data_IF_487531694910
#
_entry.id   IF_487531694910
#
_cell.length_a   1.000
_cell.length_b   1.000
_cell.length_c   1.000
_cell.angle_alpha   90.00
_cell.angle_beta   90.00
_cell.angle_gamma   90.00
#
_symmetry.space_group_name_H-M   'P 1'
#
loop_
_entity.id
_entity.type
_entity.pdbx_description
1 polymer ?
#
# COMPACT_ATOMS: atom_id res chain seq x y z
N UNK A 1 2.67 24.62 16.19
CA UNK A 1 1.64 23.56 15.46
C UNK A 1 2.00 22.47 16.17
N UNK A 2 0.99 21.49 15.80
CA UNK A 2 0.79 20.13 16.14
C UNK A 2 0.90 18.86 15.00
N UNK A 3 0.56 17.85 14.97
CA UNK A 3 0.15 17.01 13.98
C UNK A 3 -0.87 15.75 14.28
N UNK A 4 -1.01 14.88 13.84
CA UNK A 4 -1.90 14.07 13.95
C UNK A 4 -1.95 13.30 15.17
N UNK A 5 -1.22 13.20 15.89
CA UNK A 5 -1.20 12.75 17.54
C UNK A 5 -1.69 13.76 18.34
N UNK A 6 -2.02 15.27 18.13
CA UNK A 6 -2.52 16.40 19.19
C UNK A 6 -3.76 16.45 18.33
N UNK A 7 -4.65 15.37 17.26
CA UNK A 7 -6.30 15.73 17.36
C UNK A 7 -6.97 16.16 17.80
N UNK A 8 -6.88 14.66 18.96
CA UNK A 8 -8.11 14.47 20.25
C UNK A 8 -7.83 15.53 20.96
N UNK A 9 -6.52 16.03 21.52
CA UNK A 9 -6.70 16.93 22.06
C UNK A 9 -6.99 18.74 21.10
N UNK A 10 -6.83 18.97 20.18
CA UNK A 10 -7.21 20.21 19.63
C UNK A 10 -8.55 19.77 19.11
N UNK A 11 -9.64 19.12 19.17
CA UNK A 11 -10.94 18.57 19.12
C UNK A 11 -11.18 18.60 20.50
N UNK A 12 -10.89 18.67 21.30
CA UNK A 12 -11.44 18.87 22.88
C UNK A 12 -11.37 20.19 23.18
N UNK A 13 -12.34 20.60 24.36
CA UNK A 13 -12.45 21.86 24.86
C UNK A 13 -11.37 22.22 25.75
N UNK A 14 -9.81 21.71 25.43
CA UNK A 14 -8.96 22.28 26.00
C UNK A 14 -8.38 23.32 25.47
N UNK A 15 -7.98 24.34 26.32
CA UNK A 15 -7.02 25.59 25.87
C UNK A 15 -5.64 24.98 25.12
N UNK A 16 -5.57 25.75 23.56
CA UNK A 16 -4.65 25.35 22.76
C UNK A 16 -3.42 26.30 22.55
N UNK A 17 -3.80 27.12 23.18
CA UNK A 17 -3.12 28.33 23.84
C UNK A 17 -2.68 29.06 22.32
N UNK A 18 -0.97 29.24 22.04
CA UNK A 18 -0.98 29.92 20.49
C UNK A 18 -0.87 28.98 19.97
N UNK A 19 -1.45 26.95 19.82
CA UNK A 19 -1.43 26.62 18.69
C UNK A 19 -2.70 26.68 17.95
N UNK A 20 -2.72 27.02 16.73
CA UNK A 20 -3.48 27.42 15.86
C UNK A 20 -3.48 26.74 14.51
N UNK A 21 -2.54 25.56 14.49
CA UNK A 21 -2.15 24.56 12.98
C UNK A 21 -1.84 23.34 13.38
N UNK A 22 -2.54 22.47 12.34
CA UNK A 22 -2.11 20.88 12.77
C UNK A 22 -2.00 20.67 11.44
N UNK A 23 -0.97 19.99 10.97
CA UNK A 23 -0.52 19.46 9.98
C UNK A 23 -0.87 17.54 10.03
N UNK A 24 -2.11 17.19 9.79
CA UNK A 24 -3.02 16.04 9.73
C UNK A 24 -2.74 15.58 8.68
N UNK A 25 -2.14 14.51 8.81
CA UNK A 25 -1.94 13.15 7.72
C UNK A 25 -2.42 11.91 7.61
N UNK A 26 -1.62 11.05 8.30
CA UNK A 26 -2.10 9.82 8.98
C UNK A 26 -3.31 9.21 9.69
N UNK A 27 -3.66 10.42 10.70
CA UNK A 27 -5.42 10.24 11.12
C UNK A 27 -6.44 10.23 10.17
N UNK A 28 -6.47 11.46 8.78
CA UNK A 28 -6.80 11.81 7.93
C UNK A 28 -6.97 10.36 6.61
N UNK A 29 -5.71 10.18 6.63
CA UNK A 29 -5.94 9.54 5.51
C UNK A 29 -6.50 7.73 6.27
N UNK A 30 -6.33 7.56 7.72
CA UNK A 30 -6.27 5.96 7.87
C UNK A 30 -7.84 6.37 8.68
N UNK A 31 -8.38 7.24 9.08
CA UNK A 31 -9.28 7.33 9.77
C UNK A 31 -9.32 6.83 11.21
N UNK A 32 -8.34 6.78 11.71
CA UNK A 32 -7.63 6.58 12.84
C UNK A 32 -6.65 7.50 13.66
N UNK A 33 -7.28 8.07 14.88
CA UNK A 33 -5.82 9.13 15.85
C UNK A 33 -4.76 7.88 16.00
N UNK A 34 -3.56 8.89 15.82
CA UNK A 34 -2.28 8.04 15.86
C UNK A 34 -1.88 7.43 17.50
N UNK A 35 -2.15 8.00 18.54
CA UNK A 35 -2.10 7.76 19.74
C UNK A 35 -2.40 5.98 20.07
N UNK A 36 -3.97 5.72 20.28
CA UNK A 36 -4.37 4.77 20.54
C UNK A 36 -5.16 3.93 19.43
N UNK A 37 -4.72 4.51 18.07
CA UNK A 37 -5.59 3.61 17.02
C UNK A 37 -7.10 3.70 17.16
N UNK A 38 -8.04 4.49 17.56
CA UNK A 38 -9.06 4.36 17.73
C UNK A 38 -9.80 5.28 16.77
N UNK A 39 -10.85 4.30 16.37
CA UNK A 39 -11.57 5.13 14.94
C UNK A 39 -11.60 6.87 15.15
N UNK A 40 -11.91 7.44 14.39
CA UNK A 40 -11.80 8.73 14.20
C UNK A 40 -13.33 9.36 13.50
N UNK A 41 -14.46 9.70 14.36
CA UNK A 41 -15.93 9.58 14.15
C UNK A 41 -16.26 10.42 12.93
N UNK A 42 -17.09 9.59 11.82
CA UNK A 42 -17.18 10.63 10.73
C UNK A 42 -16.15 10.45 9.57
N UNK A 43 -15.04 9.62 9.69
CA UNK A 43 -13.90 9.03 8.58
C UNK A 43 -13.98 7.58 8.49
N UNK A 44 -13.44 7.45 7.44
CA UNK A 44 -13.11 6.03 6.55
C UNK A 44 -12.16 5.54 7.15
N UNK A 45 -11.99 3.85 7.55
CA UNK A 45 -11.13 3.26 7.97
C UNK A 45 -10.49 2.36 6.80
N UNK A 46 -10.96 2.45 5.99
CA UNK A 46 -11.15 1.93 4.32
C UNK A 46 -10.63 2.26 3.12
N UNK A 47 -10.42 3.63 3.17
CA UNK A 47 -10.49 4.68 2.21
C UNK A 47 -9.59 4.63 0.90
N UNK A 48 -8.39 3.87 1.42
CA UNK A 48 -7.26 3.30 1.06
C UNK A 48 -6.96 1.93 1.11
N UNK A 49 -6.74 1.19 -0.06
CA UNK A 49 -6.48 -0.14 -0.01
C UNK A 49 -5.15 -0.35 -1.13
N UNK A 50 -4.22 -1.39 -0.45
CA UNK A 50 -3.50 -2.37 -1.63
C UNK A 50 -4.03 -3.49 -1.99
N UNK A 51 -3.63 -3.33 -3.96
CA UNK A 51 -4.30 -4.50 -4.25
C UNK A 51 -3.11 -5.03 -4.75
N UNK A 52 -3.02 -6.57 -4.91
CA UNK A 52 -1.64 -7.23 -5.50
C UNK A 52 -2.22 -8.75 -5.93
N UNK A 53 -1.52 -8.66 -6.94
CA UNK A 53 -1.84 -10.10 -7.99
C UNK A 53 -0.96 -11.15 -8.01
N UNK A 54 -1.87 -12.55 -7.38
CA UNK A 54 -1.74 -14.16 -7.34
C UNK A 54 -0.53 -14.19 -8.80
N UNK A 55 0.80 -14.78 -8.43
CA UNK A 55 1.64 -14.84 -9.82
C UNK A 55 2.13 -16.45 -9.24
N UNK A 56 1.84 -16.98 -7.98
CA UNK A 56 1.93 -18.62 -8.16
C UNK A 56 0.54 -18.96 -6.62
N UNK A 57 0.63 -19.76 -6.70
CA UNK A 57 -0.61 -20.73 -5.71
C UNK A 57 -0.03 -22.19 -5.72
N UNK A 58 0.15 -22.78 -4.81
CA UNK A 58 0.18 -24.23 -4.75
C UNK A 58 0.80 -24.53 -2.87
N UNK A 59 0.07 -25.71 -2.93
CA UNK A 59 0.43 -26.76 -2.07
C UNK A 59 1.75 -26.98 -0.99
N UNK A 60 2.07 -26.29 -0.24
CA UNK A 60 3.80 -26.35 0.14
C UNK A 60 3.90 -27.19 1.61
N UNK A 61 5.27 -27.86 1.91
CA UNK A 61 5.50 -27.91 2.95
C UNK A 61 5.35 -26.33 3.88
N UNK A 62 5.27 -26.15 4.87
CA UNK A 62 5.49 -25.38 5.24
C UNK A 62 6.52 -24.48 5.90
N UNK A 63 7.56 -25.87 6.23
CA UNK A 63 9.26 -25.89 6.45
C UNK A 63 9.84 -26.30 5.47
N UNK A 64 10.53 -24.81 4.64
CA UNK A 64 11.69 -25.32 3.90
C UNK A 64 12.35 -26.12 4.05
N UNK A 65 13.03 -27.25 2.61
CA UNK A 65 13.62 -28.30 3.09
C UNK A 65 15.50 -27.96 2.52
N UNK A 66 16.05 -28.51 3.57
CA UNK A 66 17.74 -28.10 3.50
C UNK A 66 17.59 -26.72 5.04
N UNK A 67 19.28 -26.36 4.70
CA UNK A 67 19.65 -25.17 5.56
C UNK A 67 19.03 -24.04 5.54
N UNK A 68 18.37 -23.26 6.63
CA UNK A 68 17.86 -22.75 6.62
C UNK A 68 18.52 -21.52 6.92
N UNK A 69 19.03 -20.25 6.13
CA UNK A 69 19.88 -19.28 6.35
C UNK A 69 19.19 -17.73 6.64
N UNK A 70 19.91 -17.06 6.77
CA UNK A 70 18.62 -15.63 7.19
C UNK A 70 18.45 -14.65 5.82
N UNK A 71 17.00 -14.16 6.05
CA UNK A 71 16.78 -13.91 4.55
C UNK A 71 18.00 -12.24 4.32
N UNK A 72 17.99 -12.17 2.83
CA UNK A 72 18.60 -10.62 2.35
C UNK A 72 18.26 -9.61 3.68
N UNK A 73 17.55 -9.49 4.20
CA UNK A 73 16.72 -8.88 5.74
C UNK A 73 17.25 -8.73 6.87
N UNK A 74 17.83 -9.96 7.00
CA UNK A 74 18.45 -10.19 8.28
C UNK A 74 17.22 -10.93 9.36
N UNK A 75 15.81 -11.71 8.80
CA UNK A 75 14.90 -11.83 9.55
C UNK A 75 15.59 -13.45 9.13
N UNK A 76 15.36 -14.46 10.45
CA UNK A 76 14.44 -15.48 10.25
C UNK A 76 13.17 -16.55 9.81
N UNK A 77 12.37 -16.72 9.04
CA UNK A 77 11.53 -17.29 8.51
C UNK A 77 11.10 -18.01 10.10
N UNK A 78 10.40 -18.13 10.42
CA UNK A 78 9.21 -18.80 11.48
C UNK A 78 9.66 -20.15 10.98
N UNK A 79 10.01 -20.91 12.42
CA UNK A 79 10.09 -22.61 12.12
C UNK A 79 9.17 -23.29 12.44
N UNK A 80 7.97 -22.74 12.33
CA UNK A 80 6.74 -23.55 12.50
C UNK A 80 6.69 -24.81 11.92
N UNK A 81 6.43 -26.21 12.01
CA UNK A 81 5.65 -26.95 11.62
C UNK A 81 4.46 -27.48 11.24
N UNK A 82 3.81 -26.40 10.04
CA UNK A 82 1.90 -26.44 10.01
C UNK A 82 1.94 -27.61 8.89
N UNK A 83 2.70 -28.28 8.45
CA UNK A 83 2.28 -29.48 7.94
C UNK A 83 2.12 -28.84 5.90
N UNK A 84 1.02 -29.20 5.39
CA UNK A 84 0.96 -29.08 4.06
C UNK A 84 0.35 -27.28 5.10
N UNK A 85 0.54 -26.10 3.87
CA UNK A 85 0.01 -25.43 3.97
C UNK A 85 -0.62 -24.57 2.33
N UNK A 86 -1.60 -24.07 2.27
CA UNK A 86 -1.36 -23.22 0.47
C UNK A 86 -0.91 -21.68 0.71
N UNK A 87 0.49 -22.04 0.22
CA UNK A 87 1.18 -20.86 -0.51
C UNK A 87 0.57 -20.05 -1.50
N UNK A 88 1.25 -18.62 -1.41
CA UNK A 88 0.64 -18.06 -2.31
C UNK A 88 1.87 -16.93 -2.68
N UNK A 89 1.78 -16.53 -3.58
CA UNK A 89 3.02 -15.49 -4.26
C UNK A 89 2.25 -14.48 -4.95
N UNK A 90 2.50 -13.54 -4.63
CA UNK A 90 1.93 -11.95 -4.70
C UNK A 90 3.16 -11.19 -5.49
N UNK A 91 2.57 -10.58 -6.78
CA UNK A 91 3.85 -9.65 -7.60
C UNK A 91 3.83 -8.19 -6.48
N UNK A 92 4.12 -8.12 -5.38
CA UNK A 92 4.54 -6.80 -4.38
C UNK A 92 5.20 -7.80 -3.49
N UNK A 93 6.38 -6.44 -3.09
CA UNK A 93 7.40 -6.96 -2.20
C UNK A 93 7.97 -5.79 -1.55
N UNK A 94 8.90 -5.94 -0.65
CA UNK A 94 9.60 -4.65 0.39
C UNK A 94 9.82 -3.49 -0.25
N UNK A 95 10.53 -3.53 -1.28
CA UNK A 95 10.31 -2.80 -2.14
C UNK A 95 9.01 -1.54 -2.46
N UNK A 96 7.87 -1.95 -2.50
CA UNK A 96 6.75 -1.01 -2.80
C UNK A 96 5.63 -0.98 -1.67
N UNK A 97 5.88 -1.78 -0.61
CA UNK A 97 4.42 -2.03 0.55
C UNK A 97 6.11 -2.51 1.33
N UNK A 98 5.77 -1.83 2.97
CA UNK A 98 5.96 -2.36 4.18
C UNK A 98 5.13 -3.82 4.52
N UNK A 99 5.71 -4.90 4.78
CA UNK A 99 4.68 -6.36 4.96
C UNK A 99 4.30 -6.06 6.32
N UNK A 100 4.98 -5.63 6.90
CA UNK A 100 4.69 -5.32 8.65
C UNK A 100 3.31 -4.42 8.89
N UNK A 101 3.34 -3.52 7.73
CA UNK A 101 2.27 -2.62 7.84
C UNK A 101 1.11 -3.16 6.99
N UNK A 102 1.11 -3.87 6.24
CA UNK A 102 -0.33 -4.78 5.56
C UNK A 102 -1.09 -5.92 6.59
N UNK A 103 -2.13 -5.98 6.17
CA UNK A 103 -3.60 -6.31 7.17
C UNK A 103 -3.88 -7.26 5.87
N UNK A 104 -3.64 -8.34 5.74
CA UNK A 104 -4.48 -9.89 4.90
C UNK A 104 -5.66 -9.71 5.48
N UNK A 105 -6.49 -10.35 4.20
CA UNK A 105 -8.06 -10.68 4.48
C UNK A 105 -7.87 -11.62 5.67
N UNK A 106 -9.33 -11.99 6.62
CA UNK A 106 -9.37 -13.26 6.98
C UNK A 106 -8.98 -14.43 6.64
N UNK A 107 -8.11 -14.96 7.76
CA UNK A 107 -7.98 -16.68 7.15
C UNK A 107 -6.56 -16.56 6.24
N UNK A 108 -6.08 -15.31 6.11
CA UNK A 108 -4.66 -15.56 5.61
C UNK A 108 -3.56 -14.92 6.04
N UNK A 109 -2.41 -15.21 6.02
CA UNK A 109 -1.21 -15.16 6.79
C UNK A 109 -0.18 -14.30 6.23
N UNK A 110 0.60 -13.32 6.42
CA UNK A 110 1.71 -13.33 5.75
C UNK A 110 3.05 -13.85 5.84
N UNK A 111 3.88 -14.68 5.42
CA UNK A 111 4.51 -15.41 6.06
C UNK A 111 5.89 -14.90 5.77
N UNK A 112 6.34 -14.16 4.44
CA UNK A 112 7.58 -13.15 4.59
C UNK A 112 7.31 -12.56 3.43
N UNK A 113 8.26 -11.58 2.90
CA UNK A 113 8.59 -10.98 1.70
C UNK A 113 10.33 -10.99 1.38
N UNK A 114 10.54 -11.09 0.02
CA UNK A 114 11.34 -10.58 -0.63
C UNK A 114 11.16 -9.10 -0.93
N UNK A 115 12.20 -8.43 -2.19
CA UNK A 115 12.51 -6.89 -2.83
C UNK A 115 10.79 -7.14 -3.45
N UNK A 116 10.64 -8.09 -4.65
CA UNK A 116 9.46 -8.00 -5.23
C UNK A 116 8.55 -8.62 -4.79
N UNK A 117 8.53 -9.62 -3.96
CA UNK A 117 7.26 -10.90 -3.92
C UNK A 117 6.83 -10.74 -2.21
N UNK A 118 5.58 -10.84 -2.50
CA UNK A 118 5.04 -11.22 -0.87
C UNK A 118 4.56 -12.94 -0.86
N UNK A 119 4.97 -13.31 0.01
CA UNK A 119 4.38 -14.59 0.48
C UNK A 119 3.52 -15.08 1.46
N UNK A 120 2.47 -15.48 1.02
CA UNK A 120 1.17 -15.96 2.13
C UNK A 120 1.11 -17.44 2.10
N UNK A 121 0.30 -17.33 3.14
CA UNK A 121 -0.60 -18.33 3.33
C UNK A 121 -1.97 -18.11 3.17
N UNK A 122 -2.69 -18.88 2.50
CA UNK A 122 -3.86 -18.40 2.10
C UNK A 122 -4.91 -19.11 2.90
N UNK A 123 -4.61 -20.06 3.97
CA UNK A 123 -5.21 -20.56 4.50
C UNK A 123 -6.32 -21.86 3.80
N UNK A 124 -7.38 -22.05 4.13
CA UNK A 124 -8.87 -22.75 3.24
C UNK A 124 -8.77 -22.03 1.76
N UNK A 125 -8.22 -20.81 1.81
CA UNK A 125 -8.90 -20.02 0.33
C UNK A 125 -8.01 -20.67 -0.56
N UNK A 126 -8.95 -21.27 -1.95
CA UNK A 126 -8.22 -21.44 -3.03
C UNK A 126 -7.63 -20.22 -4.08
N UNK A 127 -6.83 -19.76 -4.27
CA UNK A 127 -6.74 -18.77 -5.20
C UNK A 127 -5.56 -19.04 -6.15
N UNK A 128 -6.45 -18.47 -7.35
CA UNK A 128 -6.19 -18.90 -8.96
C UNK A 128 -4.56 -18.01 -9.13
N UNK A 129 -3.69 -18.04 -9.92
CA UNK A 129 -3.18 -17.09 -10.22
C UNK A 129 -4.22 -15.91 -11.41
N UNK A 130 -4.13 -15.20 -11.10
CA UNK A 130 -4.47 -13.49 -11.52
C UNK A 130 -5.39 -13.50 -10.99
N UNK A 131 -6.10 -14.01 -9.78
CA UNK A 131 -6.60 -13.44 -8.76
C UNK A 131 -5.80 -12.02 -8.25
N UNK A 132 -6.69 -11.29 -7.45
CA UNK A 132 -5.94 -10.28 -6.60
C UNK A 132 -6.17 -10.23 -5.26
N UNK A 133 -6.00 -9.96 -4.69
CA UNK A 133 -5.37 -9.58 -2.83
C UNK A 133 -5.63 -8.00 -2.20
N UNK A 134 -6.54 -7.98 -1.73
CA UNK A 134 -6.46 -6.92 -1.17
C UNK A 134 -6.32 -6.48 0.60
N UNK A 135 -5.01 -5.74 0.49
CA UNK A 135 -5.01 -5.64 1.84
C UNK A 135 -5.33 -4.17 2.45
N UNK A 136 -5.22 -4.16 4.08
CA UNK A 136 -5.60 -2.72 4.68
C UNK A 136 -4.10 -1.99 5.32
N UNK A 137 -4.01 -1.13 5.13
CA UNK A 137 -2.82 -0.54 5.57
C UNK A 137 -2.60 0.38 6.55
N UNK A 138 -0.93 0.12 7.12
CA UNK A 138 -1.13 1.53 7.92
C UNK A 138 0.05 2.44 7.40
N UNK A 139 0.46 3.12 7.95
CA UNK A 139 1.02 4.47 7.33
C UNK A 139 1.95 4.30 6.70
N UNK A 140 3.02 3.28 7.44
CA UNK A 140 4.40 2.70 6.93
C UNK A 140 4.59 1.95 5.55
N UNK A 141 3.13 1.18 5.39
CA UNK A 141 2.90 0.46 4.07
C UNK A 141 2.19 1.45 2.96
N UNK A 142 1.37 2.59 3.49
CA UNK A 142 0.71 3.35 3.03
C UNK A 142 1.95 4.71 2.39
N UNK A 143 2.73 4.86 3.00
CA UNK A 143 3.72 5.78 2.29
C UNK A 143 4.68 5.29 1.54
N UNK A 144 4.90 4.54 1.83
CA UNK A 144 5.72 3.41 0.42
C UNK A 144 5.64 2.95 -0.74
N UNK A 145 4.02 2.59 -0.24
CA UNK A 145 2.86 2.14 -1.29
C UNK A 145 2.74 3.69 -2.42
N UNK A 146 2.67 4.86 -1.70
CA UNK A 146 2.20 5.69 -2.25
C UNK A 146 3.47 6.19 -3.52
N UNK A 147 4.90 6.11 -2.79
CA UNK A 147 5.99 6.32 -3.29
C UNK A 147 6.94 5.45 -4.32
N UNK A 148 6.49 4.22 -4.44
CA UNK A 148 6.73 3.68 -5.59
C UNK A 148 6.04 3.67 -6.94
N UNK A 149 7.32 3.87 -7.76
CA UNK A 149 6.91 3.79 -9.17
C UNK A 149 6.32 2.54 -9.58
N UNK A 150 6.39 1.51 -8.70
CA UNK A 150 6.13 0.26 -9.67
C UNK A 150 4.15 0.01 -9.11
N UNK A 151 3.73 0.49 -8.10
CA UNK A 151 2.42 0.47 -7.75
C UNK A 151 1.76 1.74 -8.23
N UNK A 152 0.59 1.43 -9.36
CA UNK A 152 -0.22 2.10 -9.87
C UNK A 152 -1.52 2.72 -8.77
N UNK A 153 -1.68 4.18 -8.86
CA UNK A 153 -2.43 5.17 -8.21
C UNK A 153 -3.84 5.16 -8.74
N UNK A 154 -5.18 4.55 -8.16
CA UNK A 154 -6.35 4.67 -8.39
C UNK A 154 -7.06 5.51 -7.96
N UNK A 155 -7.65 6.14 -8.03
CA UNK A 155 -9.10 6.90 -7.79
C UNK A 155 -10.28 6.32 -7.84
N UNK A 156 -11.26 5.94 -6.92
CA UNK A 156 -12.21 5.31 -7.15
C UNK A 156 -13.47 6.37 -6.76
N UNK A 157 -14.02 6.87 -7.51
CA UNK A 157 -15.06 8.17 -7.17
C UNK A 157 -16.34 7.43 -6.60
N UNK A 158 -16.81 7.24 -5.64
CA UNK A 158 -18.29 7.40 -4.91
C UNK A 158 -19.13 7.74 -6.00
N UNK A 159 -19.90 7.24 -7.02
CA UNK A 159 -21.05 7.43 -7.74
C UNK A 159 -22.24 8.33 -7.74
N UNK A 160 -21.69 9.26 -7.00
CA UNK A 160 -22.42 10.39 -7.07
C UNK A 160 -22.01 11.96 -7.46
N UNK A 161 -21.15 11.85 -8.16
CA UNK A 161 -19.89 12.86 -8.65
C UNK A 161 -18.97 12.79 -9.91
N UNK A 162 -19.89 12.08 -10.62
CA UNK A 162 -18.80 12.27 -11.98
C UNK A 162 -18.17 13.39 -12.50
N UNK A 163 -18.57 14.69 -12.25
CA UNK A 163 -18.07 16.14 -12.40
C UNK A 163 -16.78 16.17 -12.32
N UNK A 164 -16.22 16.15 -10.79
CA UNK A 164 -14.83 16.12 -10.09
C UNK A 164 -13.82 15.48 -10.82
N UNK A 165 -14.38 13.96 -11.09
CA UNK A 165 -12.85 13.00 -10.93
C UNK A 165 -12.76 13.23 -12.67
N UNK A 166 -13.23 13.69 -13.67
CA UNK A 166 -13.27 13.85 -14.77
C UNK A 166 -12.53 15.15 -14.79
N UNK A 167 -12.43 15.94 -13.85
CA UNK A 167 -11.71 17.64 -13.65
C UNK A 167 -10.13 17.08 -13.75
N UNK A 168 -9.98 15.71 -12.36
CA UNK A 168 -9.23 15.88 -11.88
C UNK A 168 -8.09 14.83 -12.84
N UNK A 169 -8.74 13.88 -13.63
CA UNK A 169 -8.12 13.22 -14.55
C UNK A 169 -7.76 13.85 -15.92
N UNK A 170 -8.21 15.12 -16.61
CA UNK A 170 -7.98 15.98 -17.56
C UNK A 170 -6.73 16.56 -17.28
N UNK A 171 -6.42 17.29 -15.78
CA UNK A 171 -5.28 18.13 -15.53
C UNK A 171 -4.15 17.17 -15.45
N UNK A 172 -4.19 15.95 -14.94
CA UNK A 172 -3.36 15.16 -14.90
C UNK A 172 -2.55 14.65 -16.45
N UNK A 173 -3.64 14.93 -17.11
CA UNK A 173 -3.36 13.60 -18.81
C UNK A 173 -2.72 15.19 -19.40
N UNK A 174 -2.90 16.54 -19.62
CA UNK A 174 -2.75 17.35 -19.95
C UNK A 174 -0.83 17.94 -19.71
N UNK A 175 -1.08 17.73 -18.37
CA UNK A 175 0.79 17.87 -17.56
C UNK A 175 1.54 16.61 -18.23
N UNK A 176 0.97 15.18 -18.81
CA UNK A 176 1.56 14.33 -19.28
C UNK A 176 1.96 14.71 -20.65
N UNK A 177 1.43 15.21 -21.55
CA UNK A 177 1.48 15.36 -23.10
C UNK A 177 2.22 16.77 -23.02
N UNK A 178 2.68 17.83 -22.44
CA UNK A 178 3.32 18.69 -22.42
C UNK A 178 4.97 18.33 -22.75
N UNK A 179 5.37 17.00 -22.31
CA UNK A 179 7.22 17.33 -22.36
C UNK A 179 7.45 15.49 -23.30
N UNK A 180 6.70 15.71 -24.73
CA UNK A 180 6.68 14.91 -25.64
C UNK A 180 6.82 15.59 -27.09
N UNK A 181 7.83 16.75 -27.42
CA UNK A 181 8.09 17.17 -28.28
C UNK A 181 8.99 17.13 -29.20
N UNK A 182 10.13 16.53 -30.17
CA UNK A 182 11.21 16.50 -30.59
C UNK A 182 11.30 17.35 -31.51
N UNK A 183 12.70 18.71 -30.75
CA UNK A 183 13.02 19.75 -31.81
C UNK A 183 13.36 18.55 -33.07
N UNK A 184 12.66 19.19 -34.11
CA UNK A 184 13.53 19.21 -35.34
C UNK A 184 14.69 19.11 -35.63
N UNK A 185 15.67 18.67 -36.21
CA UNK A 185 17.22 19.25 -36.68
C UNK A 185 16.64 19.34 -37.92
N UNK A 186 16.63 21.23 -38.48
CA UNK A 186 17.27 21.70 -39.29
C UNK A 186 18.33 20.89 -39.65
N UNK A 187 18.16 20.72 -41.49
CA UNK A 187 18.16 20.46 -42.76
C UNK A 187 19.67 21.47 -43.17
N UNK A 188 21.08 21.31 -42.92
CA UNK A 188 22.19 21.96 -43.77
C UNK A 188 22.10 21.98 -45.38
N UNK A 189 21.73 22.92 -45.73
CA UNK A 189 21.78 22.59 -47.22
C UNK A 189 23.41 22.68 -47.82
N UNK A 190 23.86 22.01 -48.37
CA UNK A 190 25.70 21.51 -49.17
C UNK A 190 25.69 22.28 -50.08
N UNK A 191 27.06 22.99 -50.44
CA UNK A 191 27.46 23.47 -51.41
C UNK A 191 28.60 22.90 -51.34
#
# INVERSE_FOLDING_TARGET
GGNSANLDWALSDADTGRINNLRLGESILLGRETLHRRVIDGLHTDAITLVAEVIESKVKQSQPQGEIAQTAFGEKPPAANRGHISQTILAIGRQDADPRGLRSPPGMEILGASSDHLILDAGDHRLAVGEEITFQLNYSALVRSMSSPFVAKVLKAKSRDTTMVTAIASAIGESSQAVAQPTGLGSIPGS
#
